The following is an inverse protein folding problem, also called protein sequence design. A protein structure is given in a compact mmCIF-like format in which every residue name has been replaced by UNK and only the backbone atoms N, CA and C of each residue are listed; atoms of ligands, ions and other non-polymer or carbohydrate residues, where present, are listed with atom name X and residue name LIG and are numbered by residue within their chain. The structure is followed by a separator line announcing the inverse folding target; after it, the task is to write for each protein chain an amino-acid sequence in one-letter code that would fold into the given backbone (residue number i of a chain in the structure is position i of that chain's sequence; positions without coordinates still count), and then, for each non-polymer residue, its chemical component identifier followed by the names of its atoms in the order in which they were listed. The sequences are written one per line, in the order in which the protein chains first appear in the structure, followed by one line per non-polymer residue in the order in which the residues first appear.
data_IF_593672239754
#
_entry.id   IF_593672239754
#
_cell.length_a   1.000
_cell.length_b   1.000
_cell.length_c   1.000
_cell.angle_alpha   90.00
_cell.angle_beta   90.00
_cell.angle_gamma   90.00
#
_symmetry.space_group_name_H-M   'P 1'
#
loop_
_entity.id
_entity.type
_entity.pdbx_description
1 polymer ?
#
# COMPACT_ATOMS: atom_id res chain seq x y z
N UNK A 1 0.48 -8.50 -13.13
CA UNK A 1 0.06 -8.05 -11.80
C UNK A 1 0.67 -6.43 -11.63
N UNK A 2 0.20 -5.87 -11.58
CA UNK A 2 0.26 -4.46 -11.41
C UNK A 2 -0.95 -3.77 -10.01
N UNK A 3 0.62 -2.93 -9.35
CA UNK A 3 -0.40 -2.23 -8.28
C UNK A 3 0.24 -0.61 -8.36
N UNK A 4 -0.96 0.01 -7.54
CA UNK A 4 -1.39 1.59 -7.61
C UNK A 4 -1.55 2.13 -6.69
N UNK A 5 -0.98 3.12 -5.99
CA UNK A 5 -1.39 3.80 -5.13
C UNK A 5 -2.62 4.56 -5.30
N UNK A 6 -3.34 5.04 -5.32
CA UNK A 6 -4.68 5.58 -5.41
C UNK A 6 -4.56 6.94 -4.22
N UNK A 7 -4.35 7.84 -5.45
CA UNK A 7 -4.71 9.73 -4.60
C UNK A 7 -5.50 9.56 -4.09
N UNK A 8 -6.04 9.83 -2.75
CA UNK A 8 -6.84 10.13 -1.87
C UNK A 8 -7.46 11.64 -2.47
N UNK A 9 -8.82 11.63 -2.99
CA UNK A 9 -9.41 12.40 -4.08
C UNK A 9 -8.96 14.38 -3.72
N UNK A 10 -8.68 14.87 -4.45
CA UNK A 10 -8.62 16.38 -4.70
C UNK A 10 -10.07 16.85 -3.90
N UNK A 11 -10.36 17.10 -2.74
CA UNK A 11 -11.29 17.33 -2.50
C UNK A 11 -11.53 18.88 -2.98
N UNK A 12 -11.99 19.33 -4.13
CA UNK A 12 -12.30 20.46 -4.78
C UNK A 12 -13.83 21.10 -4.26
N UNK A 13 -14.04 21.89 -3.32
CA UNK A 13 -14.35 22.89 -2.83
C UNK A 13 -16.20 22.79 -2.22
N UNK A 14 -16.23 23.15 -1.26
CA UNK A 14 -18.10 23.71 -1.23
C UNK A 14 -19.12 23.21 -0.76
N UNK A 15 -18.25 23.60 1.22
CA UNK A 15 -20.22 23.66 1.61
C UNK A 15 -20.57 22.19 3.14
N UNK A 16 -20.33 22.07 3.82
CA UNK A 16 -21.03 21.38 5.42
C UNK A 16 -20.70 20.25 4.84
N UNK A 17 -19.83 19.59 3.77
CA UNK A 17 -19.49 18.21 4.40
C UNK A 17 -19.28 17.89 5.70
N UNK A 18 -19.83 16.93 6.39
CA UNK A 18 -18.62 16.18 7.00
C UNK A 18 -18.20 15.18 6.26
N UNK A 19 -17.17 15.38 5.48
CA UNK A 19 -16.30 14.79 5.10
C UNK A 19 -15.38 13.39 6.02
N UNK A 20 -16.52 12.47 6.26
CA UNK A 20 -16.14 11.69 6.68
C UNK A 20 -15.07 10.71 5.57
N UNK A 21 -13.96 11.19 4.78
CA UNK A 21 -12.91 11.22 4.81
C UNK A 21 -12.28 10.48 5.56
N UNK A 22 -12.73 9.16 5.54
CA UNK A 22 -12.18 8.51 6.65
C UNK A 22 -10.36 8.46 6.23
N UNK A 23 -9.89 8.77 6.33
CA UNK A 23 -8.81 8.96 7.06
C UNK A 23 -9.68 8.69 8.65
N UNK A 24 -9.63 7.36 8.83
CA UNK A 24 -9.52 6.70 10.39
C UNK A 24 -8.51 7.68 10.77
N UNK A 25 -9.19 8.19 12.11
CA UNK A 25 -8.64 9.50 12.72
C UNK A 25 -7.22 9.97 13.38
N UNK A 26 -6.64 8.93 13.07
CA UNK A 26 -4.60 8.58 13.16
C UNK A 26 -3.74 8.96 12.00
N UNK A 27 -4.55 8.89 10.47
CA UNK A 27 -3.51 9.69 9.21
C UNK A 27 -2.82 8.13 9.11
N UNK A 28 -3.02 6.83 9.11
CA UNK A 28 -2.25 5.86 9.21
C UNK A 28 -2.72 4.59 8.11
N UNK A 29 -3.77 4.95 6.99
CA UNK A 29 -4.01 3.99 6.55
C UNK A 29 -3.84 4.90 5.00
N UNK A 30 -3.50 4.16 4.07
CA UNK A 30 -3.22 4.86 2.52
C UNK A 30 -4.34 3.73 1.51
N UNK A 31 -4.33 4.59 0.33
CA UNK A 31 -5.67 3.89 -0.51
C UNK A 31 -4.34 3.19 -1.69
N UNK A 32 -4.86 1.53 -2.12
CA UNK A 32 -4.51 1.04 -3.35
C UNK A 32 -5.27 0.48 -4.15
N UNK A 33 -4.71 0.32 -5.28
CA UNK A 33 -5.60 -0.79 -6.17
C UNK A 33 -4.58 -1.69 -6.83
N UNK A 34 -5.22 -3.08 -6.84
CA UNK A 34 -3.85 -4.13 -7.73
C UNK A 34 -4.99 -4.51 -8.67
N UNK A 35 -4.17 -4.81 -9.84
CA UNK A 35 -5.19 -6.02 -11.13
C UNK A 35 -5.69 -6.81 -10.75
N UNK A 36 -4.92 -7.83 -9.73
CA UNK A 36 -4.93 -9.02 -9.30
C UNK A 36 -5.20 -9.16 -7.44
N UNK A 37 -6.08 -10.62 -7.49
CA UNK A 37 -6.33 -10.72 -5.83
C UNK A 37 -5.07 -11.34 -5.26
N UNK A 38 -4.84 -11.39 -4.25
CA UNK A 38 -3.50 -11.70 -3.05
C UNK A 38 -3.27 -11.09 -2.06
N UNK A 39 -1.98 -10.63 -2.06
CA UNK A 39 -1.29 -9.99 -0.91
C UNK A 39 -0.44 -9.04 -1.26
N UNK A 40 -0.86 -7.56 -0.66
CA UNK A 40 0.11 -6.35 -1.48
C UNK A 40 1.04 -6.44 -0.27
N UNK A 41 1.90 -5.67 -0.20
CA UNK A 41 3.12 -5.57 0.59
C UNK A 41 3.42 -3.84 0.06
N UNK A 42 3.39 -3.18 1.18
CA UNK A 42 4.33 -2.25 1.41
C UNK A 42 5.39 -2.13 1.79
N UNK A 43 6.29 -2.03 1.15
CA UNK A 43 8.29 -1.62 1.27
C UNK A 43 9.09 -0.66 1.29
N UNK A 44 9.52 -0.62 2.30
CA UNK A 44 10.44 0.26 2.60
C UNK A 44 12.03 0.22 1.26
N UNK A 45 11.87 1.49 1.01
CA UNK A 45 12.70 1.31 -0.22
C UNK A 45 14.41 1.13 -0.03
N UNK A 46 14.62 1.24 0.67
CA UNK A 46 16.16 0.23 1.38
C UNK A 46 16.20 -0.92 1.21
N UNK A 47 14.95 -1.50 1.18
CA UNK A 47 15.16 -3.24 0.91
C UNK A 47 15.12 -3.80 -0.67
N UNK A 48 16.00 -4.03 -0.82
CA UNK A 48 16.21 -5.01 -2.76
C UNK A 48 15.20 -6.14 -2.56
N UNK A 49 14.31 -5.99 -3.25
CA UNK A 49 13.38 -7.01 -3.29
C UNK A 49 13.56 -7.41 -4.72
N UNK A 50 13.99 -8.71 -4.71
CA UNK A 50 14.17 -10.18 -5.78
C UNK A 50 13.20 -10.97 -5.75
N UNK A 51 12.33 -11.68 -4.42
CA UNK A 51 11.30 -12.27 -4.10
C UNK A 51 10.56 -12.16 -3.11
N UNK A 52 9.68 -13.24 -2.34
CA UNK A 52 8.80 -12.22 -1.46
C UNK A 52 9.88 -12.59 0.30
N UNK A 53 10.73 -13.79 -0.21
CA UNK A 53 11.78 -14.12 1.15
C UNK A 53 12.29 -12.55 1.52
N UNK A 54 12.65 -11.96 0.59
CA UNK A 54 13.05 -10.64 0.17
C UNK A 54 12.80 -9.66 1.21
N UNK A 55 11.25 -9.66 1.19
CA UNK A 55 10.60 -8.96 2.18
C UNK A 55 10.15 -9.60 3.26
N UNK A 56 10.05 -10.26 3.57
CA UNK A 56 9.28 -11.23 4.90
C UNK A 56 10.55 -10.95 5.54
N UNK A 57 11.53 -11.63 5.22
CA UNK A 57 13.04 -11.39 5.97
C UNK A 57 13.63 -10.50 6.66
N UNK A 58 12.70 -9.15 5.97
CA UNK A 58 13.23 -7.73 6.65
C UNK A 58 12.74 -7.61 7.89
N UNK A 59 13.37 -6.36 8.83
CA UNK A 59 12.99 -5.72 9.64
C UNK A 59 11.34 -5.67 9.63
N UNK A 60 10.33 -5.83 11.06
CA UNK A 60 8.83 -5.72 10.96
C UNK A 60 8.37 -4.11 10.61
N UNK A 61 9.72 -2.98 10.95
CA UNK A 61 9.21 -1.81 10.59
C UNK A 61 9.28 -1.30 9.21
N UNK A 62 10.05 -1.89 8.56
CA UNK A 62 10.27 -1.62 6.84
C UNK A 62 9.18 -2.50 6.02
N UNK A 63 8.09 -3.23 6.63
CA UNK A 63 7.07 -3.67 5.38
C UNK A 63 5.97 -3.82 6.40
N UNK A 64 4.61 -3.95 5.68
CA UNK A 64 3.61 -4.26 5.88
C UNK A 64 3.23 -4.94 4.92
N UNK A 65 1.93 -6.20 5.16
CA UNK A 65 1.17 -6.86 3.77
C UNK A 65 -0.20 -6.92 4.20
N UNK A 66 -0.90 -6.91 3.37
CA UNK A 66 -2.62 -6.70 3.46
C UNK A 66 -2.66 -8.02 2.35
N UNK A 67 -3.83 -8.14 2.90
CA UNK A 67 -4.95 -9.47 1.29
C UNK A 67 -5.71 -7.71 0.46
N UNK A 68 -5.77 -9.04 -0.75
CA UNK A 68 -6.18 -8.21 -1.94
C UNK A 68 -7.43 -9.18 -2.21
N UNK A 69 -8.66 -9.07 -1.65
CA UNK A 69 -9.38 -10.13 -1.32
C UNK A 69 -10.01 -9.79 -2.95
N UNK A 70 -10.17 -8.39 -3.58
CA UNK A 70 -10.97 -8.14 -4.87
C UNK A 70 -9.52 -7.46 -5.69
N UNK A 71 -9.66 -8.33 -6.84
CA UNK A 71 -8.83 -7.54 -8.00
C UNK A 71 -9.79 -6.31 -8.57
N UNK A 72 -8.86 -4.92 -8.84
CA UNK A 72 -9.02 -4.14 -9.58
C UNK A 72 -10.57 -2.93 -8.48
N UNK A 73 -10.49 -3.15 -7.60
CA UNK A 73 -11.27 -3.03 -5.88
C UNK A 73 -9.61 -2.16 -5.44
N UNK A 74 -10.70 -0.52 -4.73
CA UNK A 74 -9.56 0.37 -3.83
C UNK A 74 -9.67 -0.28 -2.49
N UNK A 75 -8.78 -0.67 -2.05
CA UNK A 75 -8.18 -1.18 -0.57
C UNK A 75 -7.41 -0.22 0.30
N UNK A 76 -7.80 -0.26 1.35
CA UNK A 76 -7.04 0.99 2.40
C UNK A 76 -6.17 -0.51 3.33
N UNK A 77 -4.68 0.13 3.08
CA UNK A 77 -3.50 -0.70 3.60
C UNK A 77 -3.29 0.28 5.02
N UNK A 78 -2.87 -0.20 5.90
CA UNK A 78 -2.32 0.51 7.40
C UNK A 78 -1.05 0.59 6.84
N UNK A 79 -0.61 1.60 7.49
CA UNK A 79 1.17 2.25 7.81
C UNK A 79 1.74 1.96 9.33
N UNK A 80 0.67 1.85 10.62
CA UNK A 80 1.07 1.59 11.11
C UNK A 80 2.28 0.60 11.98
N UNK A 81 2.59 1.13 12.49
CA UNK A 81 4.33 0.25 12.73
C UNK A 81 5.42 0.38 11.64
N UNK A 82 5.26 1.47 10.74
CA UNK A 82 6.22 1.23 9.63
C UNK A 82 6.69 2.72 10.28
N UNK A 83 8.45 1.93 10.15
CA UNK A 83 9.23 3.81 10.71
C UNK A 83 9.15 4.76 9.19
N UNK A 84 9.44 5.78 9.44
CA UNK A 84 9.54 6.78 8.68
C UNK A 84 10.06 6.47 7.81
N UNK A 85 10.13 6.80 6.78
CA UNK A 85 10.61 6.53 5.00
C UNK A 85 9.89 6.57 4.05
N UNK A 86 10.58 6.26 2.46
CA UNK A 86 9.89 6.00 1.52
C UNK A 86 9.66 4.62 0.85
N UNK A 87 8.31 4.06 0.53
CA UNK A 87 7.68 3.28 0.71
C UNK A 87 7.39 2.50 -0.86
N UNK A 88 7.55 1.28 -1.47
CA UNK A 88 6.94 0.89 -2.97
C UNK A 88 5.73 -0.12 -2.73
N UNK A 89 5.23 -0.04 -3.08
CA UNK A 89 4.01 -1.55 -3.55
C UNK A 89 4.78 -2.74 -3.92
N UNK A 90 4.53 -4.01 -3.65
CA UNK A 90 4.37 -4.90 -4.65
C UNK A 90 3.32 -5.58 -4.25
N UNK A 91 3.20 -6.87 -4.99
CA UNK A 91 1.98 -7.70 -4.71
C UNK A 91 2.03 -9.43 -5.23
N UNK A 92 1.67 -10.11 -4.07
CA UNK A 92 1.70 -11.41 -4.62
C UNK A 92 0.76 -12.20 -5.11
N UNK A 93 0.49 -12.47 -6.12
CA UNK A 93 -1.15 -13.76 -6.47
C UNK A 93 -0.54 -14.77 -5.78
N UNK A 94 -2.22 -15.41 -5.80
CA UNK A 94 -2.47 -16.59 -4.87
C UNK A 94 -1.72 -17.68 -5.50
N UNK A 95 -1.04 -18.10 -6.50
CA UNK A 95 0.03 -19.08 -7.10
C UNK A 95 1.79 -18.43 -6.57
N UNK A 96 1.43 -17.36 -5.72
CA UNK A 96 2.73 -16.78 -5.35
C UNK A 96 4.04 -16.40 -6.14
N UNK A 97 3.77 -15.93 -7.38
CA UNK A 97 4.25 -14.85 -7.98
C UNK A 97 4.64 -13.17 -7.73
N UNK A 98 5.45 -12.72 -7.87
CA UNK A 98 5.81 -11.22 -7.25
C UNK A 98 5.33 -10.38 -8.58
N UNK A 99 4.94 -9.47 -8.14
CA UNK A 99 4.96 -8.16 -9.22
C UNK A 99 5.87 -7.25 -9.58
N UNK A 100 6.18 -6.72 -9.91
CA UNK A 100 7.20 -5.84 -10.39
C UNK A 100 6.64 -4.39 -9.24
N UNK A 101 7.46 -3.74 -9.13
CA UNK A 101 7.97 -1.99 -8.00
C UNK A 101 6.61 -1.60 -8.45
N UNK A 102 5.67 -0.40 -7.70
CA UNK A 102 4.97 -0.14 -8.37
C UNK A 102 5.36 1.50 -8.55
N UNK A 103 5.22 2.17 -9.25
CA UNK A 103 5.33 3.35 -10.14
C UNK A 103 5.27 4.51 -9.62
N UNK A 104 4.50 4.72 -8.52
CA UNK A 104 4.42 5.41 -7.57
C UNK A 104 5.05 5.05 -5.91
N UNK A 105 5.14 6.15 -5.31
CA UNK A 105 6.10 5.48 -3.61
C UNK A 105 4.73 6.34 -2.66
N UNK A 106 4.68 5.96 -1.52
CA UNK A 106 4.16 7.10 -0.26
C UNK A 106 5.68 7.05 0.66
N UNK A 107 5.17 8.35 1.41
CA UNK A 107 6.55 8.53 2.16
C UNK A 107 5.79 9.00 4.00
N UNK A 108 6.32 8.41 4.54
CA UNK A 108 6.05 8.60 5.79
C UNK A 108 6.84 9.36 6.53
N UNK A 109 6.37 10.58 7.27
CA UNK A 109 7.35 11.46 7.84
C UNK A 109 7.64 11.72 9.09
#
# INVERSE_FOLDING_TARGET
MTIKLIRQGDTGSSGDDIFVQKFDSNGSLISVQSSETGTAYLVNNTISVSDLASITSSADEMWNGFDIALADTPTALSITGLAAGTYHLYTVDIAGNLSDISSSCYTIL
#
